data_IF_099382696163
#
_entry.id   IF_099382696163
#
_cell.length_a   1.000
_cell.length_b   1.000
_cell.length_c   1.000
_cell.angle_alpha   90.00
_cell.angle_beta   90.00
_cell.angle_gamma   90.00
#
_symmetry.space_group_name_H-M   'P 1'
#
loop_
_entity.id
_entity.type
_entity.pdbx_description
1 polymer ?
#
# COMPACT_ATOMS: atom_id res chain seq x y z
N UNK A 1 39.69 22.16 67.80
CA UNK A 1 39.67 20.91 67.15
C UNK A 1 38.68 21.30 66.50
N UNK A 2 38.47 22.10 65.18
CA UNK A 2 39.08 23.22 64.92
C UNK A 2 38.65 24.16 63.73
N UNK A 3 37.99 25.12 64.46
CA UNK A 3 38.84 26.33 63.70
C UNK A 3 37.99 27.00 62.46
N UNK A 4 37.52 27.82 61.56
CA UNK A 4 36.91 29.29 61.79
C UNK A 4 36.21 29.66 61.27
N UNK A 5 35.17 30.97 61.50
CA UNK A 5 35.50 32.24 61.34
C UNK A 5 35.18 32.51 59.55
N UNK A 6 34.39 33.61 59.96
CA UNK A 6 33.59 34.84 60.46
C UNK A 6 32.84 35.45 59.59
N UNK A 7 31.51 36.41 60.22
CA UNK A 7 31.48 37.14 60.25
C UNK A 7 32.18 38.29 59.26
N UNK A 8 31.47 39.55 58.56
CA UNK A 8 30.89 40.53 59.48
C UNK A 8 30.12 41.52 57.97
N UNK A 9 29.23 41.73 58.22
CA UNK A 9 28.45 43.72 57.92
C UNK A 9 27.99 43.64 56.55
N UNK A 10 27.12 44.11 56.37
CA UNK A 10 26.14 45.29 56.62
C UNK A 10 26.62 46.46 56.14
N UNK A 11 25.49 47.53 56.08
CA UNK A 11 25.81 49.03 55.41
C UNK A 11 25.12 49.15 54.16
N UNK A 12 24.17 49.61 53.46
CA UNK A 12 23.39 50.46 53.85
C UNK A 12 23.67 51.40 53.15
N UNK A 13 22.63 52.40 52.42
CA UNK A 13 21.91 53.99 52.50
C UNK A 13 22.62 54.31 51.23
N UNK A 14 21.35 54.96 50.87
CA UNK A 14 20.92 55.93 50.08
C UNK A 14 21.94 57.14 49.46
N UNK A 15 21.30 57.41 48.21
CA UNK A 15 21.24 58.89 48.04
C UNK A 15 20.92 59.12 46.56
N UNK A 16 20.02 59.34 45.90
CA UNK A 16 19.44 60.73 45.24
C UNK A 16 20.31 61.24 44.52
N UNK A 17 20.12 61.53 43.28
CA UNK A 17 20.56 63.07 42.85
C UNK A 17 20.21 63.08 40.85
N UNK A 18 19.40 63.30 40.62
CA UNK A 18 19.19 64.30 39.26
C UNK A 18 19.46 65.26 38.87
N UNK A 19 20.37 65.91 38.03
CA UNK A 19 20.33 66.99 37.63
C UNK A 19 20.50 67.04 36.40
N UNK A 20 19.62 67.55 35.38
CA UNK A 20 19.55 68.64 33.88
C UNK A 20 20.71 69.10 33.32
N UNK A 21 21.55 68.69 32.43
CA UNK A 21 21.62 70.24 31.41
C UNK A 21 21.42 69.76 29.68
N UNK A 22 20.46 71.09 29.07
CA UNK A 22 20.65 70.74 27.73
C UNK A 22 21.74 71.43 27.03
N UNK A 23 21.96 70.74 26.08
CA UNK A 23 23.07 71.82 24.76
C UNK A 23 23.32 70.89 23.62
N UNK A 24 22.68 71.64 22.25
CA UNK A 24 23.16 71.79 20.67
C UNK A 24 22.64 70.51 20.22
N UNK A 25 21.43 70.66 19.26
CA UNK A 25 20.61 70.01 18.17
C UNK A 25 21.68 71.25 17.45
N UNK A 26 22.50 70.97 16.56
CA UNK A 26 23.06 70.83 14.88
C UNK A 26 24.18 70.58 14.53
N UNK A 27 23.86 69.04 14.03
CA UNK A 27 25.01 68.87 13.26
C UNK A 27 24.69 68.12 11.85
N UNK A 28 25.04 68.25 10.93
CA UNK A 28 24.37 67.56 9.42
C UNK A 28 24.79 66.12 9.40
N UNK A 29 23.45 65.21 9.09
CA UNK A 29 23.64 63.58 9.17
C UNK A 29 23.97 63.34 7.90
N UNK A 30 25.20 61.55 8.64
CA UNK A 30 26.23 61.78 7.97
C UNK A 30 25.49 60.79 6.65
N UNK A 31 26.15 61.11 5.30
CA UNK A 31 25.71 60.13 4.22
C UNK A 31 25.41 58.49 4.20
N UNK A 32 24.26 58.13 4.01
CA UNK A 32 24.36 56.37 3.68
C UNK A 32 25.34 55.66 3.27
N UNK A 33 25.77 55.09 3.95
CA UNK A 33 26.90 53.72 3.83
C UNK A 33 26.19 52.91 2.71
N UNK A 34 27.06 52.50 1.87
CA UNK A 34 26.72 51.88 0.36
C UNK A 34 26.05 50.47 1.37
N UNK A 35 24.79 50.06 1.15
CA UNK A 35 24.21 48.71 1.41
C UNK A 35 25.14 47.76 0.91
N UNK A 36 25.46 47.01 2.39
CA UNK A 36 26.39 45.46 2.11
C UNK A 36 24.99 44.54 2.00
N UNK A 37 24.98 44.49 0.70
CA UNK A 37 24.30 43.07 0.42
C UNK A 37 25.06 42.13 1.57
N UNK A 38 23.58 41.65 1.76
CA UNK A 38 23.57 40.75 2.92
C UNK A 38 23.59 39.07 2.08
N UNK A 39 24.14 37.99 2.13
CA UNK A 39 23.75 37.10 1.19
C UNK A 39 22.57 36.91 1.65
N UNK A 40 21.59 36.19 0.64
CA UNK A 40 20.34 35.71 1.04
C UNK A 40 20.46 34.72 2.14
N UNK A 41 19.01 34.75 3.05
CA UNK A 41 19.78 33.08 4.10
C UNK A 41 19.33 32.25 3.29
N UNK A 42 20.20 31.03 3.60
CA UNK A 42 20.51 30.18 3.42
C UNK A 42 18.81 29.41 3.17
N UNK A 43 18.79 29.12 1.72
CA UNK A 43 17.04 28.71 1.60
C UNK A 43 17.65 27.29 2.39
N UNK A 44 16.88 27.38 3.96
CA UNK A 44 16.66 26.40 4.33
C UNK A 44 15.72 25.83 3.82
N UNK A 45 15.95 24.48 2.90
CA UNK A 45 14.97 23.52 2.31
C UNK A 45 13.91 23.27 3.50
N UNK A 46 12.69 24.11 3.92
CA UNK A 46 11.55 23.75 4.36
C UNK A 46 10.69 23.39 3.15
N UNK A 47 9.93 22.02 3.73
CA UNK A 47 9.03 21.72 2.66
C UNK A 47 9.57 20.35 2.13
N UNK A 48 11.08 19.75 2.67
CA UNK A 48 10.32 18.33 2.63
C UNK A 48 8.92 17.63 3.12
N UNK A 49 8.07 18.11 1.78
CA UNK A 49 6.62 17.26 2.21
C UNK A 49 7.28 16.03 2.27
N UNK A 50 7.30 15.28 3.54
CA UNK A 50 7.08 14.08 3.79
C UNK A 50 5.69 14.01 3.29
N UNK A 51 5.55 13.95 1.59
CA UNK A 51 4.46 12.92 0.97
C UNK A 51 4.45 11.69 2.09
N UNK A 52 4.35 11.10 3.03
CA UNK A 52 3.78 9.94 3.27
C UNK A 52 3.24 9.07 2.31
N UNK A 53 3.73 8.97 1.43
CA UNK A 53 3.51 7.58 0.62
C UNK A 53 3.40 6.11 1.47
N UNK A 54 2.11 6.73 1.83
CA UNK A 54 1.26 5.10 2.37
C UNK A 54 1.40 4.85 1.25
N UNK A 55 2.09 4.06 0.67
CA UNK A 55 2.33 2.70 0.07
C UNK A 55 2.25 1.52 1.35
N UNK A 56 1.35 0.36 0.29
CA UNK A 56 1.30 -0.98 1.33
C UNK A 56 2.79 -1.45 1.90
N UNK A 57 2.43 -1.68 3.49
CA UNK A 57 3.60 -1.46 4.31
C UNK A 57 4.02 -2.85 3.42
N UNK A 58 5.45 -2.84 4.37
CA UNK A 58 5.69 -4.12 3.50
C UNK A 58 4.97 -5.71 4.41
N UNK A 59 4.76 -5.67 5.56
CA UNK A 59 3.86 -6.21 5.75
C UNK A 59 1.88 -7.00 5.28
N UNK A 60 1.60 -6.08 4.84
CA UNK A 60 0.65 -5.77 3.99
C UNK A 60 0.72 -6.55 2.54
N UNK A 61 1.78 -6.30 1.92
CA UNK A 61 2.39 -6.62 0.27
C UNK A 61 2.81 -8.63 0.77
N UNK A 62 3.44 -8.83 2.10
CA UNK A 62 3.15 -10.08 2.39
C UNK A 62 2.07 -11.17 2.91
N UNK A 63 1.14 -10.40 3.24
CA UNK A 63 -0.18 -11.28 3.77
C UNK A 63 -0.81 -10.80 2.16
N UNK A 64 -0.50 -10.05 1.39
CA UNK A 64 -1.28 -10.38 -0.10
C UNK A 64 -0.65 -11.12 -0.58
N UNK A 65 0.61 -11.98 -0.45
CA UNK A 65 1.43 -12.93 -1.01
C UNK A 65 0.63 -13.97 -0.63
N UNK A 66 0.76 -14.07 0.86
CA UNK A 66 0.21 -15.36 1.55
C UNK A 66 -1.07 -15.81 1.02
N UNK A 67 -2.09 -14.65 1.16
CA UNK A 67 -3.28 -14.76 0.48
C UNK A 67 -3.41 -15.52 -1.15
N UNK A 68 -3.05 -14.61 -1.43
CA UNK A 68 -2.72 -15.06 -3.05
C UNK A 68 -2.20 -16.26 -3.41
N UNK A 69 -1.21 -16.86 -2.42
CA UNK A 69 -0.13 -17.86 -2.55
C UNK A 69 -1.70 -19.56 -2.67
N UNK A 70 -2.33 -18.94 -1.00
CA UNK A 70 -3.18 -20.50 -1.24
C UNK A 70 -4.57 -20.74 -1.79
N UNK A 71 -4.64 -19.18 -2.87
CA UNK A 71 -5.96 -18.75 -3.76
C UNK A 71 -5.14 -19.84 -4.93
N UNK A 72 -4.02 -19.41 -5.44
CA UNK A 72 -3.81 -19.84 -6.74
C UNK A 72 -2.96 -21.28 -6.26
N UNK A 73 -2.78 -22.31 -5.41
CA UNK A 73 -2.83 -23.62 -4.96
C UNK A 73 -4.35 -24.26 -5.06
N UNK A 74 -5.26 -23.56 -4.46
CA UNK A 74 -6.65 -24.07 -4.37
C UNK A 74 -7.17 -24.19 -5.58
N UNK A 75 -7.13 -23.39 -6.75
CA UNK A 75 -7.52 -22.89 -7.89
C UNK A 75 -6.70 -23.57 -9.00
N UNK A 76 -5.11 -24.02 -8.49
CA UNK A 76 -4.46 -24.95 -9.55
C UNK A 76 -4.63 -26.51 -9.22
N UNK A 77 -4.95 -26.37 -8.17
CA UNK A 77 -5.79 -28.08 -7.93
C UNK A 77 -6.93 -28.47 -8.62
N UNK A 78 -8.00 -27.26 -8.30
CA UNK A 78 -8.80 -27.56 -8.84
C UNK A 78 -8.55 -27.65 -10.59
N UNK A 79 -7.73 -26.99 -11.03
CA UNK A 79 -7.25 -27.26 -12.84
C UNK A 79 -7.07 -29.23 -12.39
N UNK A 80 -5.92 -29.92 -11.63
CA UNK A 80 -5.85 -30.69 -11.55
C UNK A 80 -6.51 -32.00 -11.59
N UNK A 81 -7.74 -31.85 -10.61
CA UNK A 81 -8.65 -32.54 -10.35
C UNK A 81 -9.66 -32.58 -11.86
N UNK A 82 -9.53 -31.74 -12.88
CA UNK A 82 -10.61 -31.79 -13.67
C UNK A 82 -10.59 -33.07 -14.99
N UNK A 83 -11.50 -33.56 -14.61
CA UNK A 83 -11.82 -34.88 -15.45
C UNK A 83 -11.67 -34.97 -16.87
N UNK A 84 -12.10 -33.71 -17.46
CA UNK A 84 -12.36 -33.53 -18.98
C UNK A 84 -11.21 -33.03 -19.66
N UNK A 85 -10.82 -33.28 -20.73
CA UNK A 85 -9.61 -31.99 -21.63
C UNK A 85 -11.20 -30.93 -21.52
N UNK A 86 -11.82 -30.86 -21.86
CA UNK A 86 -12.89 -29.50 -22.44
C UNK A 86 -12.70 -28.60 -20.80
N UNK A 87 -12.96 -29.14 -19.42
CA UNK A 87 -12.89 -29.02 -19.12
C UNK A 87 -11.62 -28.45 -18.30
N UNK A 88 -10.64 -29.32 -18.47
CA UNK A 88 -9.02 -28.84 -18.14
C UNK A 88 -9.16 -27.01 -18.93
N UNK A 89 -9.38 -27.42 -20.39
CA UNK A 89 -9.60 -26.12 -21.28
C UNK A 89 -10.25 -24.96 -21.00
N UNK A 90 -11.20 -25.30 -20.50
CA UNK A 90 -11.62 -24.17 -19.91
C UNK A 90 -11.56 -23.27 -18.93
N UNK A 91 -11.08 -24.54 -17.93
CA UNK A 91 -10.27 -23.37 -16.51
C UNK A 91 -9.14 -23.31 -16.64
N UNK A 92 -7.87 -23.42 -17.23
CA UNK A 92 -6.72 -23.53 -17.93
C UNK A 92 -7.07 -21.82 -18.69
N UNK A 93 -8.03 -21.91 -19.76
CA UNK A 93 -8.48 -20.55 -20.37
C UNK A 93 -8.86 -19.12 -19.25
N UNK A 94 -9.23 -19.65 -18.46
CA UNK A 94 -9.84 -18.50 -17.29
C UNK A 94 -8.93 -18.41 -16.64
N UNK A 95 -8.02 -19.54 -16.07
CA UNK A 95 -6.73 -18.91 -15.10
C UNK A 95 -5.65 -17.59 -16.10
N UNK A 96 -5.60 -18.55 -17.61
CA UNK A 96 -4.85 -17.33 -17.99
C UNK A 96 -5.23 -16.39 -17.97
N UNK A 97 -6.56 -15.51 -18.28
CA UNK A 97 -7.01 -14.40 -18.09
C UNK A 97 -6.21 -13.69 -17.01
N UNK A 98 -6.57 -14.11 -16.02
CA UNK A 98 -6.60 -13.86 -15.02
C UNK A 98 -5.65 -13.17 -13.89
N UNK A 99 -4.80 -14.52 -13.67
CA UNK A 99 -3.59 -14.91 -13.19
C UNK A 99 -2.87 -14.26 -13.60
N UNK A 100 -2.30 -13.49 -14.73
CA UNK A 100 -1.36 -12.62 -14.57
C UNK A 100 -1.87 -10.93 -14.19
N UNK A 101 -2.88 -10.50 -14.06
CA UNK A 101 -3.87 -9.56 -13.56
C UNK A 101 -3.38 -9.56 -11.60
N UNK A 102 -3.19 -10.40 -11.49
CA UNK A 102 -2.74 -10.88 -9.97
C UNK A 102 -1.78 -10.88 -9.65
N UNK A 103 -0.70 -11.55 -10.71
CA UNK A 103 0.37 -11.73 -10.62
C UNK A 103 1.34 -10.18 -10.71
N UNK A 104 0.53 -9.41 -11.44
CA UNK A 104 0.66 -7.93 -11.67
C UNK A 104 0.11 -6.83 -10.65
N UNK A 105 -0.64 -7.55 -9.68
CA UNK A 105 -1.33 -6.54 -8.21
C UNK A 105 -0.23 -6.65 -7.39
N UNK A 106 0.03 -8.16 -7.12
CA UNK A 106 1.09 -8.34 -6.32
C UNK A 106 2.33 -8.10 -6.24
N UNK A 107 2.83 -7.49 -7.41
CA UNK A 107 4.02 -6.83 -8.17
C UNK A 107 4.26 -5.32 -7.45
N UNK A 108 2.94 -5.09 -8.07
CA UNK A 108 2.62 -3.44 -7.34
C UNK A 108 2.49 -3.08 -5.78
N UNK A 109 1.89 -4.36 -5.43
CA UNK A 109 2.01 -3.91 -3.74
C UNK A 109 3.71 -4.23 -3.23
N UNK A 110 4.24 -5.24 -3.97
CA UNK A 110 5.45 -5.41 -3.36
C UNK A 110 6.16 -3.88 -3.57
N UNK A 111 6.30 -3.33 -5.07
CA UNK A 111 6.86 -1.93 -5.40
C UNK A 111 6.48 -0.93 -4.59
N UNK A 112 5.29 -0.84 -4.17
CA UNK A 112 5.00 0.30 -3.41
C UNK A 112 4.99 -0.35 -1.55
N UNK A 113 5.73 -0.86 -1.60
CA UNK A 113 6.65 -1.18 -0.39
C UNK A 113 7.48 -0.95 0.37
N UNK A 114 8.30 -0.25 -0.51
CA UNK A 114 9.85 -0.56 -0.75
C UNK A 114 10.65 -1.15 0.06
N UNK A 115 10.25 -2.10 -1.17
CA UNK A 115 11.08 -3.84 -0.58
C UNK A 115 12.26 -3.96 -1.44
N UNK A 116 13.34 -4.22 -1.48
CA UNK A 116 14.30 -4.59 -2.00
C UNK A 116 13.82 -5.47 -3.59
N UNK A 117 14.49 -4.89 -4.64
CA UNK A 117 14.03 -5.78 -5.93
C UNK A 117 14.14 -7.03 -5.45
N UNK A 118 15.77 -7.59 -5.21
CA UNK A 118 16.10 -8.91 -5.01
C UNK A 118 15.09 -9.84 -4.29
N UNK A 119 14.49 -9.46 -3.19
CA UNK A 119 13.53 -9.60 -2.48
C UNK A 119 12.09 -9.82 -2.80
N UNK A 120 11.74 -8.54 -3.75
CA UNK A 120 10.56 -9.23 -5.04
C UNK A 120 10.57 -10.08 -5.81
N UNK A 121 12.19 -10.42 -6.08
CA UNK A 121 12.11 -11.25 -7.17
C UNK A 121 12.10 -13.03 -6.39
N UNK A 122 12.40 -12.74 -4.86
CA UNK A 122 12.31 -14.05 -4.40
C UNK A 122 11.01 -14.24 -4.27
N UNK A 123 10.40 -13.70 -3.75
CA UNK A 123 8.70 -13.45 -3.31
C UNK A 123 7.90 -14.22 -4.85
N UNK A 124 7.67 -13.49 -5.76
CA UNK A 124 7.49 -14.38 -7.33
C UNK A 124 7.81 -14.80 -7.48
N UNK A 125 9.16 -15.83 -7.67
CA UNK A 125 9.76 -17.40 -7.79
C UNK A 125 8.81 -17.99 -6.89
N UNK A 126 8.53 -17.98 -5.34
CA UNK A 126 8.13 -18.82 -4.41
C UNK A 126 6.67 -18.51 -5.25
N UNK A 127 5.71 -17.49 -5.19
CA UNK A 127 4.45 -17.60 -5.76
C UNK A 127 4.32 -18.04 -7.36
N UNK A 128 5.30 -18.51 -7.89
CA UNK A 128 5.35 -19.06 -9.37
C UNK A 128 5.47 -20.61 -8.90
N UNK A 129 5.80 -21.04 -7.61
CA UNK A 129 5.78 -22.24 -7.42
C UNK A 129 4.76 -23.09 -7.27
N UNK A 130 3.43 -21.61 -6.76
CA UNK A 130 2.48 -22.52 -6.12
C UNK A 130 1.32 -23.05 -7.46
N UNK A 131 1.52 -22.79 -8.48
CA UNK A 131 0.78 -22.88 -9.79
C UNK A 131 1.00 -24.78 -9.58
N UNK A 132 2.41 -25.10 -10.36
CA UNK A 132 2.90 -26.84 -10.75
C UNK A 132 2.84 -26.77 -9.39
N UNK A 133 2.62 -26.74 -7.96
CA UNK A 133 2.25 -27.46 -6.54
C UNK A 133 0.36 -27.44 -6.55
N UNK A 134 0.02 -26.83 -6.97
CA UNK A 134 -1.58 -26.86 -6.55
C UNK A 134 -1.89 -28.18 -7.56
N UNK A 135 -1.41 -27.83 -9.28
CA UNK A 135 -1.65 -28.94 -10.07
C UNK A 135 -1.29 -30.22 -9.51
N UNK A 136 -0.22 -30.70 -8.92
CA UNK A 136 0.27 -31.73 -8.53
C UNK A 136 -0.61 -32.32 -7.65
N UNK A 137 -0.79 -31.82 -6.56
CA UNK A 137 -2.12 -31.74 -5.41
C UNK A 137 -3.47 -32.54 -5.84
N UNK A 138 -3.85 -31.39 -7.09
CA UNK A 138 -5.43 -32.11 -7.92
C UNK A 138 -5.22 -33.39 -8.12
N UNK A 139 -4.23 -33.68 -8.80
CA UNK A 139 -3.62 -34.95 -9.64
C UNK A 139 -3.94 -35.84 -8.43
N UNK A 140 -2.72 -35.34 -7.88
CA UNK A 140 -2.31 -36.52 -6.46
C UNK A 140 -4.21 -36.91 -5.93
N UNK A 141 -4.60 -36.37 -5.73
CA UNK A 141 -6.13 -36.49 -4.45
C UNK A 141 -7.21 -37.11 -5.74
N UNK A 142 -6.69 -36.67 -6.83
CA UNK A 142 -7.85 -36.96 -8.28
C UNK A 142 -8.49 -38.37 -7.65
N UNK A 143 -7.81 -39.69 -8.14
CA UNK A 143 -8.26 -41.00 -7.87
C UNK A 143 -9.55 -41.15 -6.17
N UNK A 144 -8.86 -40.75 -5.28
CA UNK A 144 -9.94 -40.86 -4.01
C UNK A 144 -10.33 -39.72 -3.77
N UNK A 145 -11.00 -38.16 -4.79
CA UNK A 145 -11.74 -37.22 -4.23
C UNK A 145 -13.08 -38.14 -4.70
N UNK A 146 -14.15 -37.37 -4.10
CA UNK A 146 -15.40 -38.07 -4.38
C UNK A 146 -15.97 -36.59 -5.16
N UNK A 147 -17.10 -36.68 -5.79
CA UNK A 147 -17.29 -35.49 -7.21
C UNK A 147 -18.09 -34.38 -6.19
N UNK A 148 -18.21 -34.42 -4.82
CA UNK A 148 -18.70 -33.41 -4.27
C UNK A 148 -17.26 -32.45 -4.25
N UNK A 149 -15.99 -33.00 -3.83
CA UNK A 149 -14.94 -32.77 -3.75
C UNK A 149 -14.74 -31.15 -4.93
N UNK A 150 -14.83 -31.31 -6.01
CA UNK A 150 -14.80 -30.25 -6.60
C UNK A 150 -15.52 -29.21 -6.94
N UNK A 151 -16.88 -29.26 -6.42
CA UNK A 151 -18.08 -28.47 -6.23
C UNK A 151 -17.39 -27.19 -4.90
N UNK A 152 -16.98 -28.31 -3.87
CA UNK A 152 -16.32 -27.61 -2.40
C UNK A 152 -14.59 -26.53 -2.77
N UNK A 153 -14.10 -27.52 -3.19
CA UNK A 153 -12.71 -26.43 -4.23
C UNK A 153 -13.33 -25.03 -5.13
N UNK A 154 -14.35 -25.46 -5.77
CA UNK A 154 -14.66 -24.67 -6.96
C UNK A 154 -15.27 -22.79 -5.89
N UNK A 155 -16.01 -23.48 -4.77
CA UNK A 155 -16.83 -23.02 -3.76
C UNK A 155 -15.97 -22.42 -3.20
N UNK A 156 -14.54 -23.09 -2.05
CA UNK A 156 -13.59 -21.96 -1.75
C UNK A 156 -12.60 -21.44 -2.67
N UNK A 157 -12.36 -21.53 -3.68
CA UNK A 157 -11.29 -20.89 -4.66
C UNK A 157 -12.46 -19.64 -4.74
N UNK A 158 -13.56 -19.50 -5.31
CA UNK A 158 -14.73 -18.46 -5.85
C UNK A 158 -14.46 -17.66 -4.03
N UNK A 159 -14.70 -18.23 -2.96
CA UNK A 159 -15.02 -17.21 -1.70
C UNK A 159 -13.15 -16.71 -1.09
N UNK A 160 -12.49 -17.57 -1.44
CA UNK A 160 -11.26 -16.73 -0.98
C UNK A 160 -10.78 -15.80 -2.14
N UNK A 161 -11.00 -15.78 -3.30
CA UNK A 161 -11.26 -14.25 -3.97
C UNK A 161 -12.04 -13.70 -3.94
N UNK A 162 -13.19 -13.32 -3.28
CA UNK A 162 -13.85 -12.52 -2.48
C UNK A 162 -13.04 -12.07 -1.49
N UNK A 163 -13.05 -12.82 -0.73
CA UNK A 163 -12.05 -12.25 0.58
C UNK A 163 -10.75 -11.42 0.52
N UNK A 164 -10.09 -12.07 -0.43
CA UNK A 164 -8.74 -10.86 -0.64
C UNK A 164 -8.92 -10.03 -1.03
N UNK A 165 -10.05 -10.38 -2.43
CA UNK A 165 -10.44 -8.75 -2.89
C UNK A 165 -11.12 -7.61 -2.20
N UNK A 166 -11.92 -8.25 -1.00
CA UNK A 166 -12.46 -7.30 -0.25
C UNK A 166 -11.57 -6.37 1.04
N UNK A 167 -10.60 -7.51 1.79
CA UNK A 167 -9.54 -7.57 2.95
C UNK A 167 -8.19 -6.59 2.18
N UNK A 168 -7.78 -7.42 0.86
CA UNK A 168 -5.88 -6.62 0.67
C UNK A 168 -6.38 -5.85 -0.43
N UNK A 169 -6.75 -5.91 -1.60
CA UNK A 169 -7.28 -5.13 -2.42
C UNK A 169 -7.79 -4.02 -2.35
N UNK A 170 -9.23 -3.87 -2.23
CA UNK A 170 -9.93 -2.51 -2.27
C UNK A 170 -9.66 -2.27 -1.01
N UNK A 171 -9.59 -2.17 0.06
CA UNK A 171 -8.71 -1.15 1.40
C UNK A 171 -7.70 -0.39 0.91
N UNK A 172 -6.59 -1.56 0.02
CA UNK A 172 -5.35 -0.61 -0.55
C UNK A 172 -5.47 0.07 -1.78
N UNK A 173 -6.54 0.26 -2.70
CA UNK A 173 -6.87 0.54 -3.61
C UNK A 173 -7.48 2.12 -2.94
N UNK A 174 -8.45 1.90 -2.34
CA UNK A 174 -9.09 3.01 -1.12
C UNK A 174 -7.91 3.85 -0.18
N UNK A 175 -7.33 3.42 0.07
CA UNK A 175 -5.92 4.08 0.93
C UNK A 175 -5.75 5.48 0.64
N UNK A 176 -5.68 5.57 -0.74
CA UNK A 176 -5.40 7.13 -1.26
C UNK A 176 -6.74 7.38 -1.48
N UNK A 177 -6.92 8.43 -0.71
CA UNK A 177 -7.97 9.57 -1.08
C UNK A 177 -8.29 10.24 -1.88
N UNK A 178 -7.62 10.21 -2.85
CA UNK A 178 -7.48 11.26 -4.16
C UNK A 178 -8.28 10.04 -5.23
N UNK A 179 -9.75 10.96 -6.09
CA UNK A 179 -10.52 10.21 -6.80
C UNK A 179 -11.30 8.98 -6.45
N UNK A 180 -11.55 8.61 -5.16
CA UNK A 180 -12.59 8.05 -4.60
C UNK A 180 -13.60 7.51 -5.50
N UNK A 181 -14.44 8.48 -5.81
CA UNK A 181 -16.03 8.71 -7.06
C UNK A 181 -15.36 8.15 -7.97
N UNK A 182 -14.36 7.98 -8.58
CA UNK A 182 -14.04 7.25 -10.01
C UNK A 182 -13.45 6.32 -9.77
N UNK A 183 -12.78 5.57 -8.56
CA UNK A 183 -12.15 4.35 -8.22
C UNK A 183 -13.77 3.63 -7.81
N UNK A 184 -14.33 4.06 -7.03
CA UNK A 184 -15.81 3.17 -6.94
C UNK A 184 -16.44 3.32 -8.34
N UNK A 185 -16.58 4.37 -9.17
CA UNK A 185 -17.53 4.26 -10.83
C UNK A 185 -16.60 2.87 -11.02
N UNK A 186 -14.88 3.03 -11.50
CA UNK A 186 -14.36 2.21 -11.94
C UNK A 186 -14.71 0.32 -11.20
N UNK A 187 -15.19 0.27 -10.47
CA UNK A 187 -15.14 -1.06 -9.63
C UNK A 187 -16.60 -1.46 -9.38
N UNK A 188 -17.88 -0.53 -9.53
CA UNK A 188 -18.77 -0.99 -9.96
C UNK A 188 -19.27 -1.07 -11.69
N UNK A 189 -18.80 -0.30 -12.40
CA UNK A 189 -18.03 -0.36 -13.50
C UNK A 189 -17.98 -2.02 -14.03
N UNK A 190 -17.04 -2.40 -13.30
CA UNK A 190 -16.27 -4.38 -13.67
C UNK A 190 -17.38 -4.65 -13.35
N UNK A 191 -18.29 -4.72 -12.14
CA UNK A 191 -18.91 -5.36 -11.24
C UNK A 191 -20.64 -5.57 -12.61
N UNK A 192 -20.94 -4.36 -13.14
CA UNK A 192 -21.76 -4.55 -14.39
C UNK A 192 -21.85 -4.82 -15.36
N UNK A 193 -20.66 -4.80 -15.83
CA UNK A 193 -19.76 -5.15 -17.26
C UNK A 193 -20.28 -7.10 -16.74
N UNK A 194 -19.38 -7.56 -15.86
CA UNK A 194 -19.55 -9.09 -15.79
C UNK A 194 -21.25 -9.75 -15.89
N UNK A 195 -21.91 -8.97 -14.77
CA UNK A 195 -23.37 -8.98 -14.75
C UNK A 195 -24.08 -9.05 -16.14
N UNK A 196 -23.55 -8.04 -17.13
CA UNK A 196 -24.16 -7.88 -18.34
C UNK A 196 -23.72 -8.98 -19.56
N UNK A 197 -22.16 -9.34 -18.86
CA UNK A 197 -21.93 -10.55 -20.07
C UNK A 197 -22.51 -11.52 -19.85
N UNK A 198 -22.75 -12.16 -18.37
CA UNK A 198 -23.40 -13.56 -17.84
C UNK A 198 -25.14 -13.20 -18.50
N UNK A 199 -25.68 -11.90 -18.22
CA UNK A 199 -26.89 -12.15 -18.89
C UNK A 199 -27.02 -12.17 -20.12
N UNK A 200 -26.05 -11.97 -20.99
CA UNK A 200 -26.08 -12.09 -22.56
C UNK A 200 -25.59 -13.23 -22.73
N UNK A 201 -24.50 -13.86 -22.03
CA UNK A 201 -24.54 -15.57 -21.84
C UNK A 201 -25.51 -16.29 -21.99
N UNK A 202 -25.91 -16.71 -20.81
CA UNK A 202 -27.49 -17.10 -20.33
C UNK A 202 -28.45 -17.00 -21.70
N UNK A 203 -28.95 -15.62 -22.00
CA UNK A 203 -29.33 -15.31 -23.04
C UNK A 203 -29.33 -16.23 -24.41
N UNK A 204 -28.05 -16.53 -24.97
CA UNK A 204 -27.81 -16.66 -25.77
C UNK A 204 -28.22 -18.22 -25.80
N UNK A 205 -27.44 -19.03 -24.32
CA UNK A 205 -27.59 -20.42 -24.11
C UNK A 205 -29.18 -20.90 -24.39
N UNK A 206 -29.86 -19.72 -23.94
CA UNK A 206 -31.55 -20.11 -23.89
C UNK A 206 -32.31 -20.54 -25.35
N UNK A 207 -31.29 -19.62 -26.37
CA UNK A 207 -31.86 -19.38 -27.79
C UNK A 207 -31.32 -20.18 -28.48
N UNK A 208 -30.20 -21.04 -27.97
CA UNK A 208 -29.85 -22.52 -28.52
C UNK A 208 -30.20 -23.89 -28.68
N UNK A 209 -31.81 -23.78 -27.42
CA UNK A 209 -32.34 -24.58 -26.63
C UNK A 209 -33.57 -24.97 -27.59
N UNK A 210 -34.10 -23.78 -27.91
CA UNK A 210 -35.50 -23.28 -28.33
C UNK A 210 -36.03 -23.93 -29.67
#
# INVERSE_FOLDING_TARGET
HDMEGGQEKEVLTEATGETELERDANSPSPEPSPERSTPPPPILAEGSHNRGENGHSSKGAVILLGALAVHSILEMAALGLANSFNDSALLSLSIALHQPAESIALLVAFLKSGMPKHKIGQYLAAFSMMGPIGVVLGMAVKEVAPPLFDVLMLATVAGTFIYVGATEVIPEEFEDQDNKWKKFGSLVGGIVTIFIVTQYTAGLEGHAHA
#
